data_IF_553563504792
#
_entry.id   IF_553563504792
#
_cell.length_a   1.000
_cell.length_b   1.000
_cell.length_c   1.000
_cell.angle_alpha   90.00
_cell.angle_beta   90.00
_cell.angle_gamma   90.00
#
_symmetry.space_group_name_H-M   'P 1'
#
loop_
_entity.id
_entity.type
_entity.pdbx_description
1 polymer ?
#
# COMPACT_ATOMS: atom_id res chain seq x y z
N UNK A 1 -25.28 -8.74 -52.77
CA UNK A 1 -24.55 -8.56 -51.65
C UNK A 1 -24.51 -10.04 -51.38
N UNK A 2 -23.72 -10.16 -50.91
CA UNK A 2 -23.04 -11.85 -49.97
C UNK A 2 -23.19 -12.15 -49.02
N UNK A 3 -24.39 -12.45 -49.08
CA UNK A 3 -25.15 -12.91 -47.82
C UNK A 3 -24.32 -13.98 -46.66
N UNK A 4 -24.04 -14.78 -47.44
CA UNK A 4 -22.50 -16.21 -46.94
C UNK A 4 -22.01 -15.43 -46.03
N UNK A 5 -21.07 -14.50 -46.89
CA UNK A 5 -19.74 -13.88 -46.37
C UNK A 5 -20.23 -13.39 -44.91
N UNK A 6 -21.26 -12.27 -45.45
CA UNK A 6 -22.02 -11.90 -43.76
C UNK A 6 -21.66 -12.62 -42.42
N UNK A 7 -22.67 -13.59 -42.95
CA UNK A 7 -23.05 -14.60 -41.83
C UNK A 7 -21.62 -15.10 -41.25
N UNK A 8 -21.00 -15.64 -41.71
CA UNK A 8 -19.61 -15.93 -41.58
C UNK A 8 -18.80 -15.65 -40.97
N UNK A 9 -18.55 -14.11 -41.25
CA UNK A 9 -18.00 -12.92 -40.36
C UNK A 9 -18.43 -12.70 -38.83
N UNK A 10 -19.95 -12.77 -38.83
CA UNK A 10 -20.71 -12.44 -37.69
C UNK A 10 -20.31 -13.67 -36.56
N UNK A 11 -20.65 -15.03 -36.86
CA UNK A 11 -19.57 -15.92 -36.31
C UNK A 11 -19.07 -15.98 -35.89
N UNK A 12 -17.35 -15.66 -36.62
CA UNK A 12 -16.17 -15.40 -36.08
C UNK A 12 -16.06 -14.55 -35.39
N UNK A 13 -17.11 -13.10 -35.07
CA UNK A 13 -16.68 -11.99 -34.41
C UNK A 13 -17.09 -12.87 -33.05
N UNK A 14 -18.52 -13.41 -33.04
CA UNK A 14 -19.21 -14.09 -31.98
C UNK A 14 -18.39 -14.82 -31.04
N UNK A 15 -17.72 -15.57 -31.45
CA UNK A 15 -16.44 -16.86 -30.92
C UNK A 15 -15.75 -15.81 -30.18
N UNK A 16 -14.99 -15.10 -31.35
CA UNK A 16 -13.83 -14.42 -30.46
C UNK A 16 -14.30 -13.70 -28.99
N UNK A 17 -15.56 -12.84 -29.33
CA UNK A 17 -16.13 -11.84 -27.87
C UNK A 17 -16.39 -13.12 -26.58
N UNK A 18 -17.22 -14.00 -27.17
CA UNK A 18 -17.21 -15.35 -25.95
C UNK A 18 -15.72 -15.95 -25.46
N UNK A 19 -14.49 -16.00 -26.29
CA UNK A 19 -13.47 -16.28 -25.75
C UNK A 19 -12.23 -15.18 -24.92
N UNK A 20 -12.88 -14.06 -25.40
CA UNK A 20 -12.14 -13.32 -24.43
C UNK A 20 -12.92 -13.03 -22.66
N UNK A 21 -14.29 -13.25 -23.18
CA UNK A 21 -14.81 -12.89 -21.73
C UNK A 21 -14.44 -13.83 -20.64
N UNK A 22 -14.24 -15.23 -21.25
CA UNK A 22 -13.74 -16.58 -20.18
C UNK A 22 -12.73 -16.45 -19.97
N UNK A 23 -11.61 -15.58 -20.72
CA UNK A 23 -10.34 -15.39 -20.23
C UNK A 23 -10.70 -14.29 -19.09
N UNK A 24 -10.97 -13.25 -19.27
CA UNK A 24 -11.07 -11.98 -18.02
C UNK A 24 -11.90 -12.46 -16.77
N UNK A 25 -12.84 -13.17 -16.51
CA UNK A 25 -12.67 -14.50 -15.24
C UNK A 25 -11.85 -15.08 -14.32
N UNK A 26 -10.84 -15.34 -15.57
CA UNK A 26 -9.69 -16.14 -14.69
C UNK A 26 -8.63 -14.89 -14.27
N UNK A 27 -8.59 -13.80 -14.51
CA UNK A 27 -7.78 -12.57 -13.74
C UNK A 27 -8.26 -12.22 -12.69
N UNK A 28 -9.45 -12.48 -12.49
CA UNK A 28 -10.50 -11.56 -11.62
C UNK A 28 -10.84 -12.89 -10.50
N UNK A 29 -10.59 -14.10 -10.65
CA UNK A 29 -10.30 -15.19 -9.53
C UNK A 29 -8.61 -15.04 -8.67
N UNK A 30 -7.75 -14.23 -9.38
CA UNK A 30 -6.44 -14.23 -8.61
C UNK A 30 -6.61 -13.65 -7.41
N UNK A 31 -6.87 -14.49 -6.28
CA UNK A 31 -7.17 -14.39 -4.95
C UNK A 31 -5.95 -13.75 -4.45
N UNK A 32 -6.23 -12.88 -4.42
CA UNK A 32 -5.06 -11.53 -3.61
C UNK A 32 -4.85 -12.27 -2.49
N UNK A 33 -3.40 -12.66 -2.49
CA UNK A 33 -3.05 -13.03 -0.70
C UNK A 33 -3.61 -12.39 0.18
N UNK A 34 -4.54 -12.56 0.78
CA UNK A 34 -5.26 -12.00 2.17
C UNK A 34 -3.58 -10.97 2.67
N UNK A 35 -4.62 -9.91 2.99
CA UNK A 35 -3.71 -8.36 3.53
C UNK A 35 -2.85 -9.24 4.70
N UNK A 36 -1.83 -9.33 5.07
CA UNK A 36 -0.95 -9.28 5.84
C UNK A 36 -1.71 -8.81 6.77
N UNK A 37 -2.26 -9.45 7.85
CA UNK A 37 -2.85 -8.74 9.30
C UNK A 37 -1.73 -8.52 10.42
N UNK A 38 -0.88 -7.48 10.35
CA UNK A 38 0.33 -6.89 10.93
C UNK A 38 -0.33 -5.59 11.33
N UNK A 39 -0.08 -5.15 12.63
CA UNK A 39 0.01 -4.24 13.10
C UNK A 39 1.00 -3.73 14.56
N UNK A 40 0.99 -2.11 13.94
CA UNK A 40 2.24 -1.44 14.48
C UNK A 40 2.23 -1.49 16.09
N UNK A 41 2.70 -1.91 16.78
CA UNK A 41 3.11 -2.58 18.23
C UNK A 41 3.66 -1.09 19.28
N UNK A 42 4.80 -0.63 18.05
CA UNK A 42 5.57 0.47 18.86
C UNK A 42 6.03 1.57 18.35
N UNK A 43 6.30 2.30 18.49
CA UNK A 43 6.87 3.96 18.14
C UNK A 43 8.11 4.20 18.93
N UNK A 44 9.07 4.14 18.41
CA UNK A 44 10.22 4.99 19.16
C UNK A 44 10.67 6.30 18.35
N UNK A 45 10.89 7.42 19.28
CA UNK A 45 12.03 8.37 18.96
C UNK A 45 13.25 8.54 19.23
N UNK A 46 13.98 8.43 18.39
CA UNK A 46 15.52 8.96 19.21
C UNK A 46 16.04 10.08 18.64
N UNK A 47 16.62 11.08 19.97
CA UNK A 47 16.79 12.61 19.36
C UNK A 47 18.26 12.25 19.06
N UNK A 48 18.99 13.36 18.55
CA UNK A 48 20.32 13.87 18.30
C UNK A 48 21.16 14.65 19.43
N UNK A 49 20.55 14.36 20.60
CA UNK A 49 21.10 15.39 21.62
C UNK A 49 23.06 15.73 21.65
N UNK A 50 22.77 17.43 21.84
CA UNK A 50 23.86 18.06 21.38
C UNK A 50 24.27 18.37 19.79
N UNK A 51 23.23 18.05 18.92
CA UNK A 51 23.34 18.66 17.46
C UNK A 51 22.79 19.94 17.40
N UNK A 52 23.22 20.90 17.09
CA UNK A 52 22.61 22.17 16.46
C UNK A 52 22.43 22.22 15.68
N UNK A 53 20.99 22.33 15.26
CA UNK A 53 21.01 22.30 13.53
C UNK A 53 21.13 23.24 13.07
N UNK A 54 21.86 23.58 11.91
CA UNK A 54 22.15 24.65 11.28
C UNK A 54 20.97 25.01 10.18
N UNK A 55 20.08 24.86 10.13
CA UNK A 55 18.65 25.87 10.33
C UNK A 55 17.46 25.17 10.84
N UNK A 56 16.64 26.33 10.58
CA UNK A 56 15.24 25.91 11.71
C UNK A 56 14.62 24.71 11.11
N UNK A 57 14.44 24.12 9.88
CA UNK A 57 13.33 23.17 9.20
C UNK A 57 14.54 22.21 9.04
N UNK A 58 15.68 21.76 9.38
CA UNK A 58 16.27 20.51 9.49
C UNK A 58 15.41 20.19 10.73
N UNK A 59 14.99 18.34 10.01
CA UNK A 59 14.75 17.38 11.55
C UNK A 59 16.40 16.51 11.28
N UNK A 60 16.43 15.60 12.58
CA UNK A 60 17.24 14.88 12.89
C UNK A 60 16.89 13.75 13.59
N UNK A 61 15.82 13.48 13.88
CA UNK A 61 15.04 12.89 15.06
C UNK A 61 15.05 11.01 14.00
N UNK A 62 15.56 10.62 14.81
CA UNK A 62 14.72 8.95 13.66
C UNK A 62 13.60 8.54 14.70
N UNK A 63 12.85 8.34 13.44
CA UNK A 63 11.20 7.30 14.34
C UNK A 63 11.63 5.89 14.10
N UNK A 64 11.29 4.83 14.49
CA UNK A 64 12.15 3.41 14.39
C UNK A 64 9.89 2.95 14.45
N UNK A 65 9.40 2.06 13.66
CA UNK A 65 8.01 2.02 13.94
C UNK A 65 8.17 -0.02 13.83
N UNK A 66 7.47 -0.52 14.96
CA UNK A 66 8.06 -1.74 14.84
C UNK A 66 6.50 -2.82 14.91
N UNK A 67 6.48 -3.35 14.40
CA UNK A 67 5.06 -4.40 14.14
C UNK A 67 5.03 -6.00 14.39
N UNK A 68 3.80 -6.26 14.90
CA UNK A 68 3.54 -7.55 15.49
C UNK A 68 4.42 -8.66 14.85
N UNK A 69 4.39 -8.19 13.48
CA UNK A 69 5.16 -9.33 12.55
C UNK A 69 6.49 -9.30 12.56
N UNK A 70 7.38 -8.36 13.32
CA UNK A 70 8.64 -8.34 13.58
C UNK A 70 9.39 -7.40 12.72
N UNK A 71 8.87 -6.50 11.80
CA UNK A 71 9.14 -5.50 10.65
C UNK A 71 9.08 -4.48 11.66
N UNK A 72 10.44 -3.63 11.41
CA UNK A 72 11.05 -2.19 11.91
C UNK A 72 11.60 -1.69 10.63
N UNK A 73 10.17 -0.07 10.51
CA UNK A 73 10.01 0.71 9.91
C UNK A 73 10.98 2.25 10.25
N UNK A 74 11.90 2.13 9.31
CA UNK A 74 13.29 3.24 10.11
C UNK A 74 12.34 4.88 9.00
N UNK A 75 12.21 5.92 9.79
CA UNK A 75 11.99 7.25 9.30
C UNK A 75 12.85 8.43 10.07
N UNK A 76 13.13 9.67 9.59
CA UNK A 76 13.61 10.68 9.80
C UNK A 76 12.73 11.60 9.55
N UNK A 77 12.42 12.57 10.82
CA UNK A 77 11.54 14.05 10.81
C UNK A 77 10.77 13.94 11.64
N UNK A 78 10.33 15.12 12.15
CA UNK A 78 9.28 15.18 12.80
C UNK A 78 10.11 16.06 14.20
N UNK A 79 9.42 16.92 15.28
CA UNK A 79 9.40 17.24 16.29
C UNK A 79 9.02 15.82 17.65
N UNK A 80 9.27 15.78 18.38
CA UNK A 80 9.70 14.99 19.10
C UNK A 80 8.21 14.75 20.05
N UNK A 81 7.40 15.56 20.22
CA UNK A 81 5.85 15.78 20.70
C UNK A 81 4.99 15.78 19.59
N UNK A 82 5.54 16.24 18.65
CA UNK A 82 4.55 15.39 17.20
C UNK A 82 4.76 13.96 17.09
N UNK A 83 5.38 13.66 17.13
CA UNK A 83 5.65 12.20 16.93
C UNK A 83 4.85 11.11 17.67
N UNK A 84 5.09 11.75 19.31
CA UNK A 84 4.15 11.27 20.39
C UNK A 84 2.72 11.56 20.43
N UNK A 85 2.11 12.52 19.97
CA UNK A 85 0.61 12.38 19.20
C UNK A 85 0.41 12.17 18.06
N UNK A 86 1.11 11.53 16.80
CA UNK A 86 0.74 10.74 15.85
C UNK A 86 0.95 9.33 16.33
N UNK A 87 1.76 8.55 17.28
CA UNK A 87 2.06 7.45 17.62
C UNK A 87 0.66 7.05 18.26
N UNK A 88 0.44 7.63 18.80
CA UNK A 88 -1.41 7.60 19.86
C UNK A 88 -2.89 6.95 18.59
N UNK A 89 -2.69 7.35 17.63
CA UNK A 89 -3.63 7.39 16.39
C UNK A 89 -3.14 5.74 15.70
N UNK A 90 -1.66 5.92 15.53
CA UNK A 90 -0.90 5.28 14.44
C UNK A 90 -1.04 3.44 15.20
N UNK A 91 -0.74 3.41 16.49
CA UNK A 91 -0.73 1.90 17.27
C UNK A 91 -1.57 1.34 17.15
N UNK A 92 -1.45 -0.55 17.10
CA UNK A 92 -3.15 -0.77 16.42
C UNK A 92 -3.03 -0.74 15.02
N UNK A 93 -2.81 0.12 13.69
CA UNK A 93 -3.21 0.42 12.68
C UNK A 93 -2.23 -0.70 12.04
N UNK A 94 -2.77 -0.60 10.95
CA UNK A 94 -2.14 -1.59 9.32
C UNK A 94 -1.02 -0.88 8.74
N UNK A 95 0.10 -1.15 9.44
CA UNK A 95 1.28 -0.33 8.69
C UNK A 95 1.64 -0.43 6.96
N UNK A 96 1.01 -1.07 6.96
CA UNK A 96 0.66 -0.75 4.87
C UNK A 96 -0.73 0.16 4.35
N UNK A 97 -1.61 0.69 5.43
CA UNK A 97 -2.37 1.74 5.20
C UNK A 97 -2.08 2.89 5.06
N UNK A 98 -1.43 3.62 4.71
CA UNK A 98 -0.16 4.48 4.72
C UNK A 98 -1.06 5.82 4.58
N UNK A 99 -2.38 6.06 3.86
CA UNK A 99 -2.75 7.08 3.51
C UNK A 99 -4.40 7.07 4.44
N UNK A 100 -4.98 6.70 5.58
CA UNK A 100 -5.89 6.12 5.74
C UNK A 100 -6.61 7.20 6.65
N UNK A 101 -5.70 7.88 7.09
CA UNK A 101 -5.91 8.66 8.87
C UNK A 101 -6.05 10.35 8.43
#
# INVERSE_FOLDING_TARGET
MQRRNFIKKASLAGAGVSAGLLNSKAYANVQMPEPVKMKITKIRYYSAPGYTKPLFNQARGIVAVETDGGIIGIGEGGAKDTIEQVAQMLIGENPFSIEHL
#
